data_IF_068523877182
#
_entry.id   IF_068523877182
#
_cell.length_a   1.000
_cell.length_b   1.000
_cell.length_c   1.000
_cell.angle_alpha   90.00
_cell.angle_beta   90.00
_cell.angle_gamma   90.00
#
_symmetry.space_group_name_H-M   'P 1'
#
loop_
_entity.id
_entity.type
_entity.pdbx_description
1 polymer ?
#
# COMPACT_ATOMS: atom_id res chain seq x y z
N UNK A 1 35.43 29.37 -2.68
CA UNK A 1 35.11 28.00 -1.70
C UNK A 1 33.61 27.99 -2.30
N UNK A 2 33.71 27.33 -3.26
CA UNK A 2 31.98 26.75 -3.96
C UNK A 2 31.39 25.96 -3.16
N UNK A 3 30.01 26.74 -2.30
CA UNK A 3 29.25 26.24 -1.56
C UNK A 3 28.39 25.51 -2.58
N UNK A 4 28.19 24.17 -2.31
CA UNK A 4 27.81 23.25 -3.01
C UNK A 4 26.32 23.53 -2.58
N UNK A 5 25.20 24.13 -2.43
CA UNK A 5 23.84 24.16 -2.40
C UNK A 5 23.51 22.73 -2.59
N UNK A 6 23.08 21.66 -2.12
CA UNK A 6 22.03 20.62 -1.76
C UNK A 6 21.27 21.31 -1.71
N UNK A 7 20.49 21.18 -2.84
CA UNK A 7 19.14 20.73 -3.15
C UNK A 7 18.56 19.45 -2.57
N UNK A 8 17.94 19.17 -1.31
CA UNK A 8 17.24 18.37 -1.02
C UNK A 8 16.28 18.19 -1.95
N UNK A 9 16.26 17.28 -2.73
CA UNK A 9 15.16 17.12 -4.13
C UNK A 9 13.59 16.52 -2.93
N UNK A 10 13.32 17.07 -2.74
CA UNK A 10 11.51 16.55 -1.94
C UNK A 10 11.00 15.00 -3.12
N UNK A 11 11.91 14.46 -2.09
CA UNK A 11 11.32 12.74 -2.91
C UNK A 11 10.37 13.05 -2.07
N UNK A 12 9.22 13.63 -3.45
CA UNK A 12 7.36 12.98 -3.66
C UNK A 12 7.50 11.12 -4.08
N UNK A 13 7.33 10.80 -1.92
CA UNK A 13 6.98 9.53 -1.98
C UNK A 13 5.29 9.86 -3.05
N UNK A 14 5.25 9.38 -4.18
CA UNK A 14 3.80 8.85 -4.88
C UNK A 14 3.90 7.41 -4.81
N UNK A 15 2.78 7.64 -4.59
CA UNK A 15 2.52 5.58 -3.89
C UNK A 15 0.89 5.69 -5.20
N UNK A 16 1.07 4.45 -5.61
CA UNK A 16 -0.74 4.45 -6.41
C UNK A 16 -0.98 3.11 -5.28
N UNK A 17 -2.02 3.21 -4.70
CA UNK A 17 -2.69 2.17 -3.91
C UNK A 17 -4.02 1.71 -4.72
N UNK A 18 -3.78 -0.11 -4.96
CA UNK A 18 -4.80 -0.46 -5.42
C UNK A 18 -6.02 -1.58 -5.14
N UNK A 19 -7.15 -1.25 -4.67
CA UNK A 19 -8.14 -1.86 -4.03
C UNK A 19 -8.91 -2.82 -4.97
N UNK A 20 -8.99 -3.89 -4.41
CA UNK A 20 -9.55 -4.72 -5.28
C UNK A 20 -10.30 -5.40 -4.22
N UNK A 21 -12.42 -5.39 -5.21
CA UNK A 21 -13.55 -6.18 -4.38
C UNK A 21 -13.97 -7.05 -5.18
N UNK A 22 -14.59 -8.03 -4.10
CA UNK A 22 -15.18 -9.09 -4.32
C UNK A 22 -16.57 -8.68 -5.17
N UNK A 23 -17.63 -9.46 -5.23
CA UNK A 23 -18.72 -9.19 -6.00
C UNK A 23 -19.90 -8.76 -5.27
N UNK A 24 -19.99 -8.79 -4.13
CA UNK A 24 -20.57 -8.17 -2.94
C UNK A 24 -20.08 -6.57 -2.81
N UNK A 25 -18.91 -5.76 -3.21
CA UNK A 25 -18.28 -4.63 -3.13
C UNK A 25 -17.35 -4.69 -1.89
N UNK A 26 -17.31 -5.89 -0.92
CA UNK A 26 -16.43 -5.89 0.17
C UNK A 26 -14.91 -6.13 -0.54
N UNK A 27 -13.69 -5.04 0.56
CA UNK A 27 -12.35 -5.32 0.10
C UNK A 27 -11.41 -6.57 0.43
N UNK A 28 -11.17 -6.70 -0.85
CA UNK A 28 -10.40 -8.34 -0.37
C UNK A 28 -9.05 -8.38 -0.80
N UNK A 29 -8.41 -7.01 -1.16
CA UNK A 29 -7.06 -6.98 -1.10
C UNK A 29 -6.48 -5.31 -1.38
N UNK A 30 -5.37 -5.05 -0.78
CA UNK A 30 -4.80 -3.68 -0.96
C UNK A 30 -3.39 -4.25 -1.75
N UNK A 31 -2.72 -3.15 -2.71
CA UNK A 31 -1.59 -2.97 -2.87
C UNK A 31 -0.98 -2.10 -3.74
N UNK A 32 0.28 -1.79 -2.34
CA UNK A 32 0.91 -0.45 -2.49
C UNK A 32 1.75 -0.49 -3.29
N UNK A 33 1.94 0.59 -4.23
CA UNK A 33 3.14 0.45 -5.40
C UNK A 33 3.65 1.66 -5.42
N UNK A 34 4.70 1.87 -5.12
CA UNK A 34 5.39 3.28 -5.13
C UNK A 34 6.88 3.36 -4.48
N UNK A 35 7.56 4.66 -3.79
CA UNK A 35 8.54 4.27 -3.01
C UNK A 35 8.82 3.80 -2.07
N UNK A 36 7.90 4.03 -0.85
CA UNK A 36 8.23 3.97 0.98
C UNK A 36 8.05 2.49 0.50
N UNK A 37 6.36 2.50 0.42
CA UNK A 37 5.31 0.80 0.27
C UNK A 37 5.58 0.34 -0.58
N UNK A 38 6.77 0.42 -1.56
CA UNK A 38 6.16 -0.66 -2.32
C UNK A 38 6.13 -1.98 -2.34
N UNK A 39 5.70 -2.81 -3.09
CA UNK A 39 4.79 -4.68 -2.96
C UNK A 39 4.65 -4.40 -1.59
N UNK A 40 4.04 -3.81 -0.44
CA UNK A 40 3.21 -4.25 0.48
C UNK A 40 1.90 -4.57 -0.25
N UNK A 41 1.72 -5.72 0.15
CA UNK A 41 -0.05 -6.47 0.26
C UNK A 41 -0.32 -7.19 0.75
N UNK A 42 -1.81 -6.34 1.37
CA UNK A 42 -2.59 -6.59 2.27
C UNK A 42 -3.98 -7.37 2.01
N UNK A 43 -4.13 -9.15 2.04
CA UNK A 43 -5.17 -9.79 1.97
C UNK A 43 -5.71 -9.48 2.87
N UNK A 44 -7.45 -9.99 2.76
CA UNK A 44 -8.33 -9.70 3.32
C UNK A 44 -9.16 -10.76 3.22
N UNK A 45 -9.22 -11.62 4.58
CA UNK A 45 -10.87 -12.46 4.85
C UNK A 45 -11.83 -12.27 5.14
N UNK A 46 -12.77 -12.83 4.50
CA UNK A 46 -14.21 -12.43 5.40
C UNK A 46 -14.92 -13.66 5.39
N UNK A 47 -16.28 -13.50 6.54
CA UNK A 47 -16.99 -14.44 6.44
C UNK A 47 -17.76 -13.88 6.02
N UNK A 48 -19.14 -15.58 6.10
CA UNK A 48 -20.33 -14.65 5.38
C UNK A 48 -21.43 -13.74 6.51
N UNK A 49 -20.65 -13.17 7.18
CA UNK A 49 -21.55 -12.28 8.18
C UNK A 49 -20.86 -10.71 7.82
N UNK A 50 -19.60 -10.55 6.90
CA UNK A 50 -19.09 -9.68 6.08
C UNK A 50 -18.28 -9.58 7.48
N UNK A 51 -17.94 -10.06 8.34
CA UNK A 51 -16.65 -9.55 9.49
C UNK A 51 -15.36 -10.12 8.77
N UNK A 52 -14.74 -8.63 8.89
CA UNK A 52 -13.09 -8.95 8.62
C UNK A 52 -12.81 -10.14 9.41
N UNK A 53 -12.13 -11.78 8.91
CA UNK A 53 -11.78 -12.70 10.15
C UNK A 53 -10.57 -12.53 10.04
N UNK A 54 -9.71 -12.12 9.12
CA UNK A 54 -8.13 -11.87 9.04
C UNK A 54 -7.71 -10.71 8.32
N UNK A 55 -6.31 -10.34 8.26
CA UNK A 55 -5.32 -9.69 7.42
C UNK A 55 -4.48 -10.10 7.48
N UNK A 56 -3.69 -10.47 6.24
CA UNK A 56 -2.41 -11.09 5.94
C UNK A 56 -1.55 -10.16 5.29
N UNK A 57 -0.50 -9.07 5.56
CA UNK A 57 0.35 -8.40 5.24
C UNK A 57 1.81 -8.64 5.03
N UNK A 58 2.16 -8.54 3.35
CA UNK A 58 3.24 -9.02 3.45
C UNK A 58 4.06 -8.11 2.55
N UNK A 59 5.54 -8.14 2.48
CA UNK A 59 6.13 -7.22 1.84
C UNK A 59 6.62 -5.97 2.60
N UNK A 60 6.22 -6.16 3.58
CA UNK A 60 6.79 -4.71 4.77
C UNK A 60 8.03 -5.04 5.08
N UNK A 61 8.83 -4.19 5.05
CA UNK A 61 10.23 -4.31 5.30
C UNK A 61 10.65 -4.44 6.40
#
# INVERSE_FOLDING_TARGET
MAGLTAITGIAGASETINYTYDAKGRLVKVEHSGTINNGIVANYTLDKADNRKNVKVTGAP
#
